data_IF_829563814433
#
_entry.id   IF_829563814433
#
_cell.length_a   1.000
_cell.length_b   1.000
_cell.length_c   1.000
_cell.angle_alpha   90.00
_cell.angle_beta   90.00
_cell.angle_gamma   90.00
#
_symmetry.space_group_name_H-M   'P 1'
#
loop_
_entity.id
_entity.type
_entity.pdbx_description
1 polymer ?
#
# COMPACT_ATOMS: atom_id res chain seq x y z
N UNK A 1 -19.49 -24.61 3.42
CA UNK A 1 -18.85 -23.69 4.33
C UNK A 1 -17.74 -25.23 4.93
N UNK A 2 -16.65 -25.13 5.23
CA UNK A 2 -15.61 -26.48 5.58
C UNK A 2 -14.90 -25.86 6.28
N UNK A 3 -14.41 -26.32 7.50
CA UNK A 3 -13.77 -25.71 8.79
C UNK A 3 -12.51 -26.51 8.88
N UNK A 4 -11.79 -25.93 9.14
CA UNK A 4 -9.97 -26.40 9.51
C UNK A 4 -9.87 -25.99 10.90
N UNK A 5 -9.16 -26.81 11.62
CA UNK A 5 -8.92 -26.49 13.16
C UNK A 5 -7.82 -27.15 13.67
N UNK A 6 -6.99 -26.36 14.38
CA UNK A 6 -6.10 -26.99 15.13
C UNK A 6 -4.26 -27.44 14.23
N UNK A 7 -3.98 -27.16 14.00
CA UNK A 7 -2.40 -27.46 13.25
C UNK A 7 -1.41 -26.47 13.75
N UNK A 8 0.09 -26.70 14.20
CA UNK A 8 0.55 -26.55 15.29
C UNK A 8 1.82 -26.64 14.82
N UNK A 9 3.03 -25.44 14.86
CA UNK A 9 4.19 -25.41 14.24
C UNK A 9 4.75 -26.04 12.91
N UNK A 10 5.51 -26.44 12.41
CA UNK A 10 5.70 -26.97 10.79
C UNK A 10 4.59 -27.75 9.73
N UNK A 11 3.95 -28.17 10.52
CA UNK A 11 2.71 -28.81 10.05
C UNK A 11 1.72 -28.52 8.85
N UNK A 12 1.07 -29.15 8.40
CA UNK A 12 0.46 -28.46 6.84
C UNK A 12 -0.63 -29.87 7.04
N UNK A 13 -1.77 -29.59 6.85
CA UNK A 13 -2.96 -30.40 6.88
C UNK A 13 -3.35 -30.39 5.64
N UNK A 14 -3.94 -31.11 4.60
CA UNK A 14 -4.12 -30.94 3.24
C UNK A 14 -5.47 -31.37 3.08
N UNK A 15 -6.59 -31.35 2.65
CA UNK A 15 -8.07 -31.46 2.38
C UNK A 15 -8.01 -31.04 1.05
N UNK A 16 -8.74 -32.11 0.34
CA UNK A 16 -9.31 -32.11 -1.16
C UNK A 16 -10.92 -32.01 -0.71
N UNK A 17 -11.38 -31.00 -1.25
CA UNK A 17 -12.48 -30.91 -1.53
C UNK A 17 -13.60 -31.19 -3.15
N UNK A 18 -14.11 -31.89 -3.20
CA UNK A 18 -14.52 -32.79 -4.50
C UNK A 18 -15.93 -32.19 -5.46
N UNK A 19 -16.19 -31.43 -5.97
CA UNK A 19 -17.29 -31.32 -6.71
C UNK A 19 -17.99 -31.86 -7.55
N UNK A 20 -19.36 -32.38 -7.84
CA UNK A 20 -19.43 -33.59 -8.63
C UNK A 20 -20.14 -33.04 -9.59
N UNK A 21 -20.23 -33.41 -11.48
CA UNK A 21 -20.18 -32.77 -12.08
C UNK A 21 -21.31 -31.99 -13.26
N UNK A 22 -20.89 -30.80 -13.08
CA UNK A 22 -21.85 -29.47 -13.57
C UNK A 22 -21.91 -29.14 -12.38
N UNK A 23 -22.01 -29.45 -10.75
CA UNK A 23 -22.20 -28.54 -9.98
C UNK A 23 -21.91 -27.36 -9.83
N UNK A 24 -20.81 -27.16 -10.35
CA UNK A 24 -20.29 -25.41 -10.16
C UNK A 24 -20.44 -24.90 -11.81
N UNK A 25 -20.90 -23.90 -12.12
CA UNK A 25 -20.94 -23.02 -13.68
C UNK A 25 -21.55 -21.84 -12.67
N UNK A 26 -20.26 -20.81 -13.45
CA UNK A 26 -20.53 -19.55 -13.09
C UNK A 26 -20.54 -19.10 -11.31
N UNK A 27 -19.90 -18.01 -11.11
CA UNK A 27 -19.76 -17.55 -9.87
C UNK A 27 -20.44 -18.67 -8.35
N UNK A 28 -19.29 -19.34 -8.41
CA UNK A 28 -19.19 -20.50 -7.57
C UNK A 28 -18.34 -20.16 -6.14
N UNK A 29 -19.23 -19.94 -5.24
CA UNK A 29 -18.58 -19.78 -3.32
C UNK A 29 -18.55 -21.02 -2.98
N UNK A 30 -17.25 -20.90 -2.74
CA UNK A 30 -16.54 -21.59 -1.10
C UNK A 30 -16.82 -20.66 -0.20
N UNK A 31 -17.22 -21.40 0.82
CA UNK A 31 -16.89 -20.61 2.35
C UNK A 31 -16.16 -21.48 3.13
N UNK A 32 -14.84 -20.98 3.94
CA UNK A 32 -13.94 -21.74 4.79
C UNK A 32 -13.97 -20.91 5.55
N UNK A 33 -13.73 -21.61 6.97
CA UNK A 33 -13.85 -21.43 8.13
C UNK A 33 -12.21 -21.93 8.61
N UNK A 34 -11.28 -20.96 9.06
CA UNK A 34 -10.04 -21.13 9.40
C UNK A 34 -9.74 -21.26 10.85
N UNK A 35 -8.96 -21.65 12.00
CA UNK A 35 -9.24 -21.41 13.32
C UNK A 35 -7.82 -22.57 14.06
N UNK A 36 -6.63 -21.47 15.31
CA UNK A 36 -6.40 -22.44 15.77
C UNK A 36 -4.59 -22.35 15.17
N UNK A 37 -4.43 -22.55 13.86
CA UNK A 37 -3.05 -22.46 12.91
C UNK A 37 -2.19 -21.57 13.91
N UNK A 38 -1.04 -22.07 14.16
CA UNK A 38 -0.13 -21.45 14.64
C UNK A 38 1.41 -22.15 14.39
N UNK A 39 2.69 -20.98 14.64
CA UNK A 39 4.20 -21.41 14.56
C UNK A 39 4.31 -22.13 12.99
N UNK A 40 4.03 -21.30 12.33
CA UNK A 40 4.17 -21.23 10.87
C UNK A 40 3.26 -22.77 10.53
N UNK A 41 2.02 -23.10 11.16
CA UNK A 41 1.35 -24.47 10.85
C UNK A 41 0.24 -23.23 9.81
N UNK A 42 -0.44 -24.81 9.03
CA UNK A 42 -1.36 -24.14 8.21
C UNK A 42 -1.88 -25.19 7.28
N UNK A 43 -2.82 -25.09 6.43
CA UNK A 43 -4.07 -25.37 5.67
C UNK A 43 -3.22 -25.60 4.05
N UNK A 44 -4.04 -26.43 3.57
CA UNK A 44 -3.61 -26.93 1.90
C UNK A 44 -4.82 -27.36 1.34
N UNK A 45 -5.64 -26.87 0.80
CA UNK A 45 -6.75 -26.88 0.08
C UNK A 45 -7.52 -26.93 -1.24
N UNK A 46 -7.44 -28.27 -1.57
CA UNK A 46 -7.56 -28.06 -3.34
C UNK A 46 -8.93 -28.12 -3.74
N UNK A 47 -9.40 -27.57 -4.67
CA UNK A 47 -10.30 -27.94 -5.50
C UNK A 47 -11.03 -28.62 -6.75
N UNK A 48 -11.48 -29.76 -6.82
CA UNK A 48 -11.30 -30.81 -7.68
C UNK A 48 -12.72 -30.75 -7.99
N UNK A 49 -13.04 -29.92 -9.36
CA UNK A 49 -14.30 -31.25 -10.50
C UNK A 49 -14.54 -32.11 -10.72
N UNK A 50 -14.96 -32.97 -11.27
CA UNK A 50 -15.62 -34.33 -11.85
C UNK A 50 -14.31 -34.60 -12.62
N UNK A 51 -13.50 -35.72 -12.28
CA UNK A 51 -12.47 -36.19 -12.90
C UNK A 51 -11.19 -35.67 -12.41
N UNK A 52 -10.93 -35.22 -11.87
CA UNK A 52 -9.18 -34.38 -11.10
C UNK A 52 -9.12 -33.02 -11.89
N UNK A 53 -10.20 -32.43 -12.94
CA UNK A 53 -10.02 -31.53 -13.36
C UNK A 53 -10.54 -30.59 -12.54
N UNK A 54 -9.75 -29.22 -12.67
CA UNK A 54 -9.77 -27.78 -11.86
C UNK A 54 -11.24 -27.05 -11.57
N UNK A 55 -11.79 -27.57 -10.35
CA UNK A 55 -13.14 -26.81 -10.33
C UNK A 55 -13.53 -25.40 -10.39
N UNK A 56 -14.44 -25.47 -11.31
CA UNK A 56 -15.17 -24.01 -11.32
C UNK A 56 -15.64 -23.00 -10.17
N UNK A 57 -14.50 -22.87 -9.48
CA UNK A 57 -14.02 -21.84 -8.32
C UNK A 57 -14.34 -20.67 -8.36
N UNK A 58 -15.20 -19.82 -8.66
CA UNK A 58 -15.02 -18.50 -8.82
C UNK A 58 -14.29 -17.89 -8.10
N UNK A 59 -14.95 -17.86 -6.84
CA UNK A 59 -15.13 -17.00 -5.34
C UNK A 59 -14.70 -18.04 -4.12
N UNK A 60 -13.60 -17.25 -2.93
CA UNK A 60 -13.77 -18.04 -1.84
C UNK A 60 -13.75 -17.11 -0.52
N UNK A 61 -14.17 -17.11 0.17
CA UNK A 61 -14.77 -17.03 1.27
C UNK A 61 -13.95 -17.34 2.73
N UNK A 62 -13.45 -16.70 3.01
CA UNK A 62 -12.25 -17.02 4.71
C UNK A 62 -12.69 -16.38 5.83
N UNK A 63 -13.44 -17.13 6.91
CA UNK A 63 -13.60 -16.64 8.61
C UNK A 63 -12.29 -16.80 9.36
N UNK A 64 -11.62 -16.27 9.83
CA UNK A 64 -10.47 -16.50 10.51
C UNK A 64 -11.01 -15.87 11.94
N UNK A 65 -10.90 -17.13 12.66
CA UNK A 65 -11.21 -16.94 13.95
C UNK A 65 -9.86 -16.12 15.34
N UNK A 66 -10.06 -15.68 15.75
CA UNK A 66 -8.89 -15.12 16.96
C UNK A 66 -7.94 -16.07 17.30
N UNK A 67 -6.81 -15.25 17.33
CA UNK A 67 -5.84 -16.41 17.63
C UNK A 67 -4.98 -17.72 16.48
N UNK A 68 -5.44 -17.07 15.40
CA UNK A 68 -4.92 -17.71 14.33
C UNK A 68 -3.89 -17.23 13.82
N UNK A 69 -2.90 -17.76 13.96
CA UNK A 69 -1.58 -17.00 13.17
C UNK A 69 -0.44 -18.48 12.15
N UNK A 70 -1.50 -18.62 11.08
CA UNK A 70 -1.20 -19.48 10.23
C UNK A 70 -1.19 -19.19 8.88
N UNK A 71 -1.17 -20.42 8.13
CA UNK A 71 -1.31 -20.00 6.54
C UNK A 71 -2.43 -20.94 6.04
N UNK A 72 -2.94 -20.31 4.82
CA UNK A 72 -3.96 -21.35 4.17
C UNK A 72 -4.12 -21.32 2.57
N UNK A 73 -3.11 -21.93 1.96
CA UNK A 73 -2.87 -22.34 0.64
C UNK A 73 -3.74 -22.67 -0.31
N UNK A 74 -4.59 -22.19 -0.99
CA UNK A 74 -5.54 -22.32 -2.27
C UNK A 74 -5.10 -22.99 -3.02
N UNK A 75 -5.35 -24.13 -3.74
CA UNK A 75 -5.09 -25.33 -4.79
C UNK A 75 -5.09 -24.13 -6.14
N UNK A 76 -4.62 -24.45 -7.20
CA UNK A 76 -4.61 -23.78 -8.30
C UNK A 76 -5.77 -23.69 -9.30
N UNK A 77 -6.10 -22.51 -8.73
CA UNK A 77 -7.71 -22.47 -8.81
C UNK A 77 -7.46 -21.96 -10.48
N UNK A 78 -7.66 -22.13 -11.82
CA UNK A 78 -7.42 -20.98 -12.90
C UNK A 78 -8.61 -20.04 -13.12
N UNK A 79 -9.68 -20.13 -12.83
CA UNK A 79 -11.12 -20.00 -12.43
C UNK A 79 -11.54 -18.72 -11.07
N UNK A 80 -10.32 -19.03 -10.17
CA UNK A 80 -10.69 -18.18 -9.04
C UNK A 80 -10.47 -16.77 -9.13
N UNK A 81 -11.75 -15.85 -9.40
CA UNK A 81 -11.40 -14.20 -9.27
C UNK A 81 -11.63 -13.74 -8.67
N UNK A 82 -11.99 -14.22 -7.16
CA UNK A 82 -12.38 -13.29 -5.51
C UNK A 82 -11.43 -13.67 -4.53
N UNK A 83 -10.59 -13.36 -3.63
CA UNK A 83 -10.75 -13.84 -2.41
C UNK A 83 -11.30 -12.99 -1.25
N UNK A 84 -12.18 -13.35 -0.33
CA UNK A 84 -12.52 -12.97 0.72
C UNK A 84 -12.21 -12.85 1.74
N UNK A 85 -11.25 -12.65 2.96
CA UNK A 85 -10.82 -12.56 4.32
C UNK A 85 -11.92 -11.79 5.36
N UNK A 86 -12.36 -12.41 5.74
CA UNK A 86 -12.69 -12.11 7.75
C UNK A 86 -12.15 -11.90 8.22
N UNK A 87 -12.59 -11.89 9.65
CA UNK A 87 -12.40 -12.27 11.35
C UNK A 87 -11.15 -11.76 11.54
N UNK A 88 -10.95 -11.87 12.91
CA UNK A 88 -10.26 -11.66 14.50
C UNK A 88 -8.94 -11.90 14.03
N UNK A 89 -8.56 -13.29 13.85
CA UNK A 89 -6.96 -13.91 13.73
C UNK A 89 -6.53 -13.61 12.40
N UNK A 90 -5.08 -13.96 12.61
CA UNK A 90 -3.62 -13.33 11.54
C UNK A 90 -3.72 -14.60 10.40
N UNK A 91 -3.55 -14.39 9.01
CA UNK A 91 -3.54 -15.51 8.29
C UNK A 91 -2.82 -15.15 7.01
N UNK A 92 -1.65 -15.74 6.86
CA UNK A 92 -1.44 -15.75 5.46
C UNK A 92 -1.79 -16.74 4.33
N UNK A 93 -2.32 -16.19 3.04
CA UNK A 93 -3.08 -16.52 2.37
C UNK A 93 -1.57 -16.82 1.08
N UNK A 94 -1.76 -18.10 0.59
CA UNK A 94 -0.99 -18.22 -0.75
C UNK A 94 -1.83 -18.87 -1.42
N UNK A 95 -2.14 -18.86 -3.18
CA UNK A 95 -2.52 -19.13 -3.95
C UNK A 95 -1.74 -18.83 -5.45
N UNK A 96 -1.69 -19.86 -5.82
CA UNK A 96 -0.62 -20.49 -7.25
C UNK A 96 -1.31 -19.90 -8.28
N UNK A 97 -2.81 -19.50 -8.80
CA UNK A 97 -3.29 -18.91 -9.48
C UNK A 97 -3.14 -17.33 -10.11
N UNK A 98 -3.03 -17.14 -11.42
CA UNK A 98 -3.50 -15.69 -11.76
C UNK A 98 -3.97 -14.87 -12.58
N UNK A 99 -5.29 -15.26 -12.20
CA UNK A 99 -6.52 -15.06 -12.24
C UNK A 99 -7.37 -13.90 -11.60
N UNK A 100 -7.22 -14.23 -10.44
CA UNK A 100 -7.56 -13.33 -9.02
C UNK A 100 -7.22 -12.13 -9.62
N UNK A 101 -8.79 -11.54 -9.36
CA UNK A 101 -8.75 -9.97 -9.73
C UNK A 101 -9.50 -8.88 -8.62
N UNK A 102 -9.91 -10.24 -7.54
CA UNK A 102 -10.25 -9.20 -6.03
C UNK A 102 -9.69 -10.17 -5.06
N UNK A 103 -8.66 -9.53 -4.29
CA UNK A 103 -8.03 -9.83 -2.78
C UNK A 103 -9.26 -9.39 -1.82
N UNK A 104 -9.68 -9.18 -0.84
CA UNK A 104 -10.31 -8.36 0.22
C UNK A 104 -10.69 -9.13 1.56
N UNK A 105 -9.96 -8.13 2.18
CA UNK A 105 -9.52 -8.21 4.06
C UNK A 105 -10.02 -6.95 4.52
N UNK A 106 -11.07 -6.46 3.90
CA UNK A 106 -11.42 -5.29 4.22
C UNK A 106 -12.30 -5.04 5.51
N UNK A 107 -12.53 -6.65 5.70
CA UNK A 107 -13.35 -6.66 7.31
C UNK A 107 -12.82 -7.61 8.26
N UNK A 108 -11.41 -7.78 8.23
CA UNK A 108 -10.73 -8.45 8.80
C UNK A 108 -9.67 -7.46 9.58
N UNK A 109 -10.13 -7.83 11.15
CA UNK A 109 -9.12 -7.15 11.90
C UNK A 109 -7.76 -7.72 12.54
N UNK A 110 -7.28 -8.67 11.85
CA UNK A 110 -6.46 -10.02 12.51
C UNK A 110 -5.56 -9.04 11.21
N UNK A 111 -4.12 -9.46 11.50
CA UNK A 111 -3.20 -9.34 10.22
C UNK A 111 -3.47 -10.57 9.37
N UNK A 112 -3.23 -9.70 8.00
CA UNK A 112 -3.87 -10.21 6.73
C UNK A 112 -2.28 -10.12 5.94
N UNK A 113 -2.07 -11.29 5.54
CA UNK A 113 -0.81 -11.63 4.80
C UNK A 113 -1.15 -11.98 3.25
N UNK A 114 -0.74 -11.66 1.88
CA UNK A 114 -1.08 -12.33 0.88
C UNK A 114 0.23 -12.20 -0.09
N UNK A 115 0.59 -13.43 -0.65
CA UNK A 115 1.22 -13.91 -1.52
C UNK A 115 1.05 -14.21 -2.85
N UNK A 116 0.98 -13.77 -4.04
CA UNK A 116 0.16 -14.43 -4.85
C UNK A 116 1.08 -15.16 -6.48
N UNK A 117 1.13 -15.84 -6.91
CA UNK A 117 1.55 -15.80 -8.35
C UNK A 117 1.31 -14.87 -9.89
N UNK A 118 1.85 -14.30 -10.40
CA UNK A 118 1.87 -13.04 -11.53
C UNK A 118 0.03 -13.57 -11.80
N UNK A 119 -0.28 -12.17 -11.63
CA UNK A 119 -1.61 -11.69 -11.43
C UNK A 119 -1.78 -11.24 -13.33
N UNK A 120 -2.45 -11.79 -14.24
CA UNK A 120 -2.64 -11.48 -15.75
C UNK A 120 -4.09 -10.36 -16.33
N UNK A 121 -4.72 -10.45 -15.06
CA UNK A 121 -5.44 -9.76 -15.13
C UNK A 121 -5.40 -7.99 -14.09
N UNK A 122 -6.37 -6.73 -14.06
CA UNK A 122 -6.36 -5.97 -13.25
C UNK A 122 -6.86 -6.33 -12.08
N UNK A 123 -6.08 -6.14 -10.81
CA UNK A 123 -6.59 -6.29 -9.64
C UNK A 123 -6.75 -5.30 -8.90
N UNK A 124 -7.60 -5.77 -7.73
CA UNK A 124 -7.98 -4.46 -6.72
C UNK A 124 -7.29 -5.31 -5.26
N UNK A 125 -6.52 -5.29 -4.42
CA UNK A 125 -6.38 -5.98 -3.54
C UNK A 125 -6.51 -4.82 -1.82
N UNK A 126 -7.50 -5.55 -1.05
CA UNK A 126 -7.79 -4.69 0.01
C UNK A 126 -7.60 -5.12 1.41
N UNK A 127 -6.98 -4.60 2.56
CA UNK A 127 -6.49 -4.62 3.53
C UNK A 127 -7.49 -4.63 4.84
N UNK A 128 -7.70 -4.82 6.13
CA UNK A 128 -8.48 -4.83 7.04
C UNK A 128 -7.56 -3.62 8.38
N UNK A 129 -8.31 -3.91 9.29
CA UNK A 129 -7.87 -2.91 10.41
C UNK A 129 -6.10 -3.48 10.95
N UNK A 130 -5.83 -4.41 10.57
CA UNK A 130 -4.20 -4.71 10.96
C UNK A 130 -3.03 -4.76 10.22
N UNK A 131 -2.00 -5.11 10.78
CA UNK A 131 -0.86 -5.12 10.12
C UNK A 131 -0.70 -5.87 8.93
N UNK A 132 -1.14 -5.59 7.66
CA UNK A 132 -0.82 -6.34 6.71
C UNK A 132 0.78 -6.33 5.68
N UNK A 133 0.49 -7.41 5.08
CA UNK A 133 1.36 -7.75 4.31
C UNK A 133 1.59 -8.41 2.81
N UNK A 134 1.22 -7.09 1.99
CA UNK A 134 0.80 -7.67 0.63
C UNK A 134 1.88 -7.89 -0.61
N UNK A 135 1.83 -9.17 -0.91
CA UNK A 135 3.26 -9.13 -2.39
C UNK A 135 2.73 -9.65 -3.54
N UNK A 136 2.71 -8.95 -3.64
CA UNK A 136 1.99 -8.47 -5.24
C UNK A 136 3.05 -8.96 -6.85
N UNK A 137 2.50 -9.62 -7.12
CA UNK A 137 3.57 -9.71 -8.21
C UNK A 137 2.26 -9.83 -9.49
N UNK A 138 2.28 -8.47 -10.57
CA UNK A 138 1.41 -8.82 -11.58
C UNK A 138 2.17 -8.27 -13.23
N UNK A 139 1.06 -8.85 -14.37
CA UNK A 139 1.63 -7.95 -15.53
C UNK A 139 0.50 -6.69 -15.81
N UNK A 140 -0.79 -6.53 -15.64
CA UNK A 140 -1.71 -5.86 -15.53
C UNK A 140 -1.86 -5.06 -14.22
N UNK A 141 -2.68 -3.81 -14.46
CA UNK A 141 -3.02 -2.90 -13.33
C UNK A 141 -3.51 -3.49 -11.89
N UNK A 142 -2.47 -2.54 -11.14
CA UNK A 142 -3.11 -2.94 -8.92
C UNK A 142 -3.82 -1.95 -9.10
N UNK A 143 -4.44 -2.09 -7.59
CA UNK A 143 -5.03 -0.94 -7.19
C UNK A 143 -4.38 -2.02 -5.71
N UNK A 144 -4.27 -1.22 -5.14
CA UNK A 144 -3.99 -1.73 -3.39
C UNK A 144 -4.87 -0.35 -2.53
N UNK A 145 -5.91 -0.84 -1.21
CA UNK A 145 -5.96 0.07 -0.30
C UNK A 145 -5.86 -0.84 0.94
N UNK A 146 -4.81 -0.12 1.67
CA UNK A 146 -4.24 -1.41 2.86
C UNK A 146 -4.95 -1.28 3.90
N UNK A 147 -6.02 0.08 4.37
CA UNK A 147 -6.57 -0.04 5.07
C UNK A 147 -5.86 0.97 6.16
N UNK A 148 -6.19 0.22 7.91
CA UNK A 148 -5.41 0.45 9.17
C UNK A 148 -4.20 -0.39 9.34
N UNK A 149 -3.16 0.22 10.12
CA UNK A 149 -2.34 -0.28 10.94
C UNK A 149 -0.86 -0.12 9.92
N UNK A 150 0.25 -0.85 10.77
CA UNK A 150 0.97 -0.94 9.96
C UNK A 150 1.58 -1.91 8.72
N UNK A 151 1.20 -1.18 7.50
CA UNK A 151 1.54 -2.29 6.43
C UNK A 151 2.52 -2.35 5.77
N UNK A 152 2.80 -3.41 5.31
CA UNK A 152 4.09 -3.79 4.05
C UNK A 152 3.26 -4.27 2.98
N UNK A 153 3.57 -3.01 1.61
CA UNK A 153 2.93 -3.11 0.14
C UNK A 153 4.08 -3.12 -0.39
N UNK A 154 4.50 -4.40 -0.88
CA UNK A 154 5.30 -4.81 -2.22
C UNK A 154 4.55 -5.17 -3.61
N UNK A 155 4.62 -4.17 -4.79
CA UNK A 155 4.33 -4.62 -5.95
C UNK A 155 5.25 -4.14 -7.15
N UNK A 156 4.92 -5.87 -7.59
CA UNK A 156 5.83 -5.91 -9.19
C UNK A 156 5.25 -5.92 -10.20
N UNK A 157 4.97 -4.92 -11.11
CA UNK A 157 4.12 -4.83 -11.96
C UNK A 157 4.34 -3.87 -13.57
N UNK A 158 3.84 -4.59 -14.58
CA UNK A 158 4.23 -3.67 -16.04
C UNK A 158 3.27 -2.64 -16.31
N UNK A 159 2.16 -2.96 -15.32
CA UNK A 159 0.71 -2.21 -15.63
C UNK A 159 1.28 -1.32 -14.37
N UNK A 160 -0.19 -0.41 -14.53
CA UNK A 160 -0.27 1.13 -13.61
C UNK A 160 0.20 0.37 -12.20
N UNK A 161 0.07 1.24 -11.50
CA UNK A 161 -0.01 1.36 -9.61
C UNK A 161 -0.68 2.35 -9.36
N UNK A 162 -1.71 2.26 -8.69
CA UNK A 162 -2.46 3.13 -7.33
C UNK A 162 -2.07 2.02 -6.33
N UNK A 163 -2.00 3.12 -4.97
CA UNK A 163 -1.66 2.54 -3.83
C UNK A 163 -2.00 3.70 -3.01
N UNK A 164 -3.25 3.07 -1.90
CA UNK A 164 -3.26 4.21 -0.71
C UNK A 164 -3.34 3.10 0.52
N UNK A 165 -1.99 3.45 1.37
CA UNK A 165 -1.87 2.76 2.54
C UNK A 165 -2.59 2.75 3.50
N UNK A 166 -3.09 3.92 3.77
CA UNK A 166 -4.13 4.13 4.48
C UNK A 166 -3.44 4.93 6.36
N UNK A 167 -4.04 4.13 7.27
CA UNK A 167 -3.21 4.63 8.61
C UNK A 167 -2.36 3.93 9.00
N UNK A 168 -1.15 4.59 9.17
CA UNK A 168 0.01 3.67 9.83
C UNK A 168 1.54 4.46 9.65
N UNK A 169 2.54 3.41 10.01
CA UNK A 169 3.85 3.64 9.09
C UNK A 169 4.23 2.79 8.21
N UNK A 170 3.36 3.17 7.31
CA UNK A 170 3.55 1.99 6.12
C UNK A 170 4.98 1.94 5.12
N UNK A 171 4.97 0.93 4.98
CA UNK A 171 6.22 0.67 4.10
C UNK A 171 5.29 0.28 2.76
N UNK A 172 5.64 1.30 1.63
CA UNK A 172 5.27 0.72 -0.12
C UNK A 172 6.99 0.49 -0.59
N UNK A 173 6.53 -0.67 -1.55
CA UNK A 173 7.76 -0.83 -2.59
C UNK A 173 7.02 -1.39 -3.57
N UNK A 174 7.40 -0.04 -4.85
CA UNK A 174 6.55 -0.28 -6.28
C UNK A 174 8.30 -0.52 -7.14
N UNK A 175 7.64 -1.71 -8.21
CA UNK A 175 8.95 -1.41 -9.45
C UNK A 175 7.89 -2.27 -9.88
N UNK A 176 8.89 -2.52 -11.23
CA UNK A 176 8.15 -2.51 -12.64
C UNK A 176 8.53 -1.25 -13.54
N UNK A 177 7.60 -1.41 -15.02
CA UNK A 177 7.38 -0.30 -15.75
C UNK A 177 6.26 0.49 -15.67
N UNK A 178 5.25 0.18 -15.11
CA UNK A 178 4.29 0.77 -15.12
C UNK A 178 4.52 2.23 -14.30
N UNK A 179 3.66 3.39 -14.39
CA UNK A 179 3.47 4.57 -13.41
C UNK A 179 2.54 3.91 -12.21
N UNK A 180 3.38 4.63 -11.50
CA UNK A 180 2.36 4.51 -9.41
C UNK A 180 1.80 5.98 -9.21
N UNK A 181 0.72 6.07 -9.00
CA UNK A 181 -0.10 7.06 -8.10
C UNK A 181 -0.24 6.47 -6.26
N UNK A 182 0.67 7.03 -5.21
CA UNK A 182 1.17 6.15 -4.13
C UNK A 182 0.82 7.55 -3.26
N UNK A 183 -0.70 6.85 -2.36
CA UNK A 183 -1.20 8.11 -1.08
C UNK A 183 -0.10 6.79 -0.12
N UNK A 184 0.74 7.75 1.16
CA UNK A 184 1.30 6.76 1.87
C UNK A 184 0.15 6.97 3.04
N UNK A 185 -0.58 8.28 3.33
CA UNK A 185 -1.75 8.22 4.04
C UNK A 185 -0.63 8.71 5.21
N UNK A 186 -1.31 8.68 6.48
CA UNK A 186 -1.41 9.39 7.53
C UNK A 186 -0.12 8.50 8.70
N UNK A 187 0.60 8.91 8.55
CA UNK A 187 1.88 8.44 9.84
C UNK A 187 3.11 8.59 9.13
N UNK A 188 4.42 7.89 9.24
CA UNK A 188 5.51 8.02 8.88
C UNK A 188 5.93 6.87 7.74
N UNK A 189 5.53 7.29 6.75
CA UNK A 189 5.56 6.33 5.47
C UNK A 189 7.24 5.88 4.87
N UNK A 190 7.39 4.82 4.83
CA UNK A 190 9.07 4.90 3.65
C UNK A 190 8.00 4.14 1.92
N UNK A 191 8.46 4.94 1.55
CA UNK A 191 8.27 4.75 0.21
C UNK A 191 9.53 4.48 -0.88
N UNK A 192 9.27 3.45 -1.10
CA UNK A 192 10.39 2.65 -2.43
C UNK A 192 10.26 2.93 -3.33
N UNK A 193 10.56 3.77 -4.31
CA UNK A 193 10.31 4.08 -6.22
C UNK A 193 11.33 2.98 -6.32
N UNK A 194 11.07 1.64 -6.76
CA UNK A 194 12.40 0.81 -7.39
C UNK A 194 12.01 0.32 -8.93
N UNK A 195 10.88 1.08 -9.60
CA UNK A 195 10.52 0.78 -10.75
C UNK A 195 11.63 1.77 -11.93
N UNK A 196 11.15 1.96 -12.97
CA UNK A 196 11.18 2.62 -13.93
C UNK A 196 10.08 3.44 -14.53
N UNK A 197 8.88 3.62 -14.38
CA UNK A 197 8.34 4.14 -14.70
C UNK A 197 8.19 5.31 -13.34
N UNK A 198 6.98 6.14 -13.90
CA UNK A 198 7.18 7.55 -12.85
C UNK A 198 6.19 7.10 -11.67
N UNK A 199 6.17 7.92 -10.90
CA UNK A 199 5.30 7.92 -9.47
C UNK A 199 4.91 9.40 -8.95
N UNK A 200 3.94 9.44 -9.26
CA UNK A 200 2.65 10.88 -8.29
C UNK A 200 3.07 10.10 -7.15
N UNK A 201 3.26 10.99 -6.12
CA UNK A 201 3.53 11.17 -4.59
C UNK A 201 2.51 11.97 -4.06
N UNK A 202 0.90 11.28 -3.94
CA UNK A 202 0.12 12.10 -3.42
C UNK A 202 -0.30 12.25 -1.84
N UNK A 203 -0.73 13.59 -1.32
CA UNK A 203 -1.06 14.27 -0.50
C UNK A 203 -2.23 14.91 -0.17
N UNK A 204 -3.14 13.93 0.37
CA UNK A 204 -4.48 14.74 0.28
C UNK A 204 -4.95 15.19 1.60
N UNK A 205 -4.46 15.20 2.77
CA UNK A 205 -4.65 16.15 4.18
C UNK A 205 -3.21 16.17 4.91
N UNK A 206 -3.65 17.18 5.58
CA UNK A 206 -2.47 17.27 6.51
C UNK A 206 -1.38 16.42 7.39
N UNK A 207 -2.35 15.68 7.62
CA UNK A 207 -2.45 14.52 8.77
C UNK A 207 -1.12 13.38 7.44
N UNK A 208 -1.14 13.44 6.88
CA UNK A 208 -0.51 12.60 6.05
C UNK A 208 0.90 12.49 6.18
N UNK A 209 1.93 13.68 6.12
CA UNK A 209 3.13 13.87 6.49
C UNK A 209 3.43 15.13 7.08
N UNK A 210 3.69 15.62 8.09
CA UNK A 210 4.12 16.27 8.95
C UNK A 210 5.33 16.16 9.49
N UNK A 211 6.03 17.40 10.04
CA UNK A 211 7.49 17.43 11.03
C UNK A 211 7.81 16.08 11.54
N UNK A 212 6.41 15.94 12.83
CA UNK A 212 7.04 14.68 13.14
C UNK A 212 7.14 13.29 13.08
N UNK A 213 6.00 13.37 12.19
CA UNK A 213 5.93 11.97 11.12
C UNK A 213 5.97 12.33 10.10
N UNK A 214 6.76 12.49 9.06
CA UNK A 214 7.07 12.80 7.83
C UNK A 214 7.23 11.16 6.64
N UNK A 215 7.67 11.73 5.72
CA UNK A 215 7.30 10.27 5.08
C UNK A 215 9.12 10.28 4.43
N UNK A 216 9.34 9.27 4.15
CA UNK A 216 10.87 8.75 3.26
C UNK A 216 10.50 8.05 2.04
N UNK A 217 10.83 9.33 1.18
CA UNK A 217 10.62 8.48 -0.32
C UNK A 217 12.16 8.35 -1.01
N UNK A 218 12.35 7.10 -1.32
CA UNK A 218 13.40 6.55 -2.02
C UNK A 218 13.53 6.34 -3.60
N UNK A 219 14.63 6.81 -4.00
CA UNK A 219 13.87 6.57 -5.66
C UNK A 219 13.91 7.66 -6.75
N UNK A 220 13.04 8.63 -5.46
CA UNK A 220 12.81 9.77 -6.60
C UNK A 220 13.04 10.57 -7.16
N UNK A 221 13.01 10.67 -8.63
CA UNK A 221 14.13 10.48 -10.10
C UNK A 221 12.69 11.81 -10.69
N UNK A 222 13.21 11.36 -12.28
CA UNK A 222 13.35 11.93 -12.98
C UNK A 222 11.79 11.43 -13.48
N UNK A 223 10.99 12.42 -13.45
CA UNK A 223 9.59 12.32 -14.09
C UNK A 223 8.37 12.29 -12.49
N UNK A 224 9.12 12.37 -11.82
CA UNK A 224 8.46 11.63 -10.72
C UNK A 224 7.99 13.12 -9.80
N UNK A 225 7.12 13.51 -9.40
CA UNK A 225 6.08 14.12 -8.68
C UNK A 225 5.27 14.42 -7.38
N UNK A 226 5.40 15.67 -6.51
CA UNK A 226 5.02 15.73 -5.22
C UNK A 226 3.17 16.10 -5.90
N UNK A 227 2.25 15.72 -5.46
CA UNK A 227 1.10 15.88 -5.96
C UNK A 227 0.12 17.15 -4.47
N UNK A 228 -0.04 17.77 -4.97
CA UNK A 228 -0.57 18.64 -3.89
C UNK A 228 -1.64 19.36 -4.28
N UNK A 229 -2.05 18.81 -5.06
CA UNK A 229 -3.46 19.63 -5.92
C UNK A 229 -4.28 19.40 -4.66
N UNK A 230 -4.73 18.39 -3.95
CA UNK A 230 -5.41 18.28 -3.35
C UNK A 230 -5.73 19.71 -2.23
N UNK A 231 -4.70 20.46 -1.96
CA UNK A 231 -4.48 21.39 -1.03
C UNK A 231 -4.63 22.78 -1.97
N UNK A 232 -5.13 24.16 -1.21
CA UNK A 232 -5.05 25.40 -1.63
C UNK A 232 -4.22 26.22 -0.96
N UNK A 233 -3.05 27.24 -1.87
CA UNK A 233 -1.88 27.74 -1.53
C UNK A 233 -2.31 29.50 -2.16
N UNK A 234 -1.84 29.80 -0.96
CA UNK A 234 -1.61 31.70 -1.90
C UNK A 234 -0.34 31.60 -1.87
N UNK A 235 0.46 31.35 -1.43
CA UNK A 235 2.12 31.57 -1.78
C UNK A 235 2.32 31.24 -3.52
N UNK A 236 3.45 31.82 -4.82
CA UNK A 236 3.91 31.05 -5.55
C UNK A 236 4.05 30.03 -5.95
N UNK A 237 3.21 29.25 -6.90
CA UNK A 237 3.68 28.14 -6.99
C UNK A 237 4.56 27.42 -8.63
N UNK A 238 4.74 28.51 -9.11
CA UNK A 238 5.69 28.51 -10.04
C UNK A 238 7.37 28.98 -9.76
N UNK A 239 7.40 28.93 -8.40
CA UNK A 239 8.77 28.66 -7.68
C UNK A 239 9.12 28.43 -6.23
N UNK A 240 9.94 28.22 -6.01
CA UNK A 240 10.27 27.10 -5.15
C UNK A 240 11.41 28.08 -3.59
N UNK A 241 10.57 27.90 -2.85
CA UNK A 241 11.80 28.70 -1.63
C UNK A 241 13.14 27.93 -1.18
N UNK A 242 14.23 28.68 -0.93
CA UNK A 242 15.65 28.09 -0.13
C UNK A 242 14.93 28.02 1.24
N UNK A 243 14.90 26.89 1.76
CA UNK A 243 14.67 27.14 3.11
C UNK A 243 15.95 26.93 4.06
N UNK A 244 17.48 27.02 3.48
CA UNK A 244 18.73 26.98 3.71
C UNK A 244 19.32 28.49 3.88
N UNK A 245 17.78 29.64 3.56
CA UNK A 245 18.55 30.62 4.46
C UNK A 245 18.19 30.91 5.75
N UNK A 246 17.64 29.75 6.60
CA UNK A 246 17.87 29.55 8.00
C UNK A 246 19.37 28.87 8.35
N UNK A 247 19.53 28.95 9.68
CA UNK A 247 21.27 28.72 10.01
C UNK A 247 21.08 27.04 10.53
N UNK A 248 19.86 26.04 10.01
CA UNK A 248 19.76 25.35 10.43
C UNK A 248 20.65 24.16 9.48
N UNK A 249 21.52 23.14 9.79
CA UNK A 249 22.34 22.40 9.58
C UNK A 249 21.67 20.84 9.29
N UNK A 250 20.80 20.31 10.27
CA UNK A 250 19.96 19.14 10.58
C UNK A 250 18.85 19.54 10.45
N UNK A 251 17.74 18.11 10.54
CA UNK A 251 16.17 18.61 10.50
C UNK A 251 15.83 18.98 11.83
N UNK A 252 16.69 18.29 12.49
CA UNK A 252 15.83 17.81 14.36
C UNK A 252 16.19 19.93 14.61
N UNK A 253 16.52 20.73 13.60
CA UNK A 253 16.45 22.53 14.47
C UNK A 253 15.37 22.76 13.62
N UNK A 254 14.41 22.24 13.07
CA UNK A 254 12.82 22.71 12.37
C UNK A 254 11.97 21.73 13.51
N UNK A 255 11.92 21.62 14.70
CA UNK A 255 11.38 20.90 15.81
C UNK A 255 11.02 21.76 16.43
N UNK A 256 10.66 22.89 15.75
CA UNK A 256 10.16 24.36 16.83
C UNK A 256 8.57 24.23 16.31
N UNK A 257 8.04 25.25 17.08
CA UNK A 257 6.69 25.89 17.05
C UNK A 257 6.31 26.69 15.77
N UNK A 258 7.46 27.08 15.19
CA UNK A 258 7.22 28.34 14.38
C UNK A 258 8.89 29.09 13.82
N UNK A 259 8.51 28.74 12.33
CA UNK A 259 10.15 29.14 11.96
C UNK A 259 9.41 30.89 11.04
N UNK A 260 9.51 31.67 11.23
CA UNK A 260 8.66 33.07 10.52
C UNK A 260 9.35 33.03 9.29
N UNK A 261 8.75 33.55 8.22
CA UNK A 261 9.39 34.10 6.54
C UNK A 261 10.03 33.09 5.67
N UNK A 262 9.50 31.84 6.11
CA UNK A 262 10.44 29.98 6.01
C UNK A 262 10.05 30.36 4.61
N UNK A 263 8.95 30.19 3.73
CA UNK A 263 8.29 30.73 2.66
C UNK A 263 8.31 31.61 1.31
N UNK A 264 8.74 32.70 2.52
CA UNK A 264 8.84 33.96 1.51
C UNK A 264 7.41 34.17 0.73
N UNK A 265 7.16 34.71 -0.33
CA UNK A 265 6.25 34.58 -1.07
C UNK A 265 5.96 33.58 -1.97
N UNK A 266 6.26 31.95 -1.69
CA UNK A 266 5.95 30.89 -2.55
C UNK A 266 5.56 29.75 -1.49
N UNK A 267 4.77 29.02 -2.16
CA UNK A 267 3.90 27.77 -1.92
C UNK A 267 4.94 26.84 -1.25
N UNK A 268 5.82 26.48 -1.70
CA UNK A 268 7.03 25.29 -1.19
C UNK A 268 8.44 26.03 -0.75
N UNK A 269 8.62 25.40 -0.32
CA UNK A 269 10.73 25.47 -0.11
C UNK A 269 11.31 24.04 0.28
N UNK A 270 12.57 24.15 -0.14
CA UNK A 270 13.00 22.80 0.02
C UNK A 270 14.48 23.22 0.79
N UNK A 271 14.92 22.35 1.27
CA UNK A 271 16.30 22.49 2.08
C UNK A 271 16.67 21.09 2.52
N UNK A 272 18.07 21.31 2.34
CA UNK A 272 19.19 20.14 1.88
C UNK A 272 19.84 19.85 3.06
N UNK A 273 19.81 18.10 3.79
CA UNK A 273 21.18 17.68 4.94
C UNK A 273 21.63 16.75 3.98
N UNK A 274 23.07 16.90 3.39
CA UNK A 274 24.32 16.37 2.92
C UNK A 274 23.34 15.91 1.81
N UNK A 275 23.19 14.66 1.71
CA UNK A 275 22.42 13.78 0.82
C UNK A 275 20.74 14.22 -0.25
N UNK A 276 20.31 14.09 0.98
CA UNK A 276 18.75 14.27 1.14
C UNK A 276 18.40 15.53 1.45
N UNK A 277 17.13 16.21 -0.01
CA UNK A 277 16.16 16.92 0.46
C UNK A 277 14.81 16.83 1.38
N UNK A 278 15.04 17.57 1.94
CA UNK A 278 13.46 17.69 2.70
C UNK A 278 12.57 18.98 1.99
N UNK A 279 11.32 18.47 1.49
CA UNK A 279 10.58 19.40 0.93
C UNK A 279 9.80 19.68 2.04
N UNK A 280 9.12 21.29 1.90
CA UNK A 280 7.67 21.47 3.04
C UNK A 280 7.32 22.25 1.99
N UNK A 281 5.55 22.44 2.70
CA UNK A 281 4.35 23.11 1.77
C UNK A 281 3.76 23.53 2.80
N UNK A 282 3.38 24.95 2.80
CA UNK A 282 2.81 25.98 3.41
C UNK A 282 1.37 25.53 3.39
N UNK A 283 0.69 24.82 3.72
CA UNK A 283 -0.36 24.45 4.16
C UNK A 283 -1.48 25.04 4.80
N UNK A 284 -0.92 25.89 5.79
CA UNK A 284 -1.98 27.00 6.87
C UNK A 284 -2.16 28.32 5.73
N UNK A 285 -0.96 28.47 5.14
CA UNK A 285 -0.70 29.28 4.05
C UNK A 285 -0.68 31.13 4.84
N UNK A 286 -0.02 31.02 6.09
CA UNK A 286 0.88 32.16 7.02
C UNK A 286 1.77 32.45 6.50
N UNK A 287 2.74 31.45 5.63
CA UNK A 287 4.51 32.10 5.05
C UNK A 287 5.19 31.55 6.32
N UNK A 288 5.21 31.11 7.59
CA UNK A 288 6.07 30.61 8.13
C UNK A 288 5.59 28.66 8.50
N UNK A 289 7.32 28.63 8.53
CA UNK A 289 6.86 26.88 8.64
C UNK A 289 6.39 26.58 10.02
N UNK A 290 5.23 25.88 10.39
CA UNK A 290 4.75 24.91 11.66
C UNK A 290 5.16 24.14 11.84
N UNK A 291 5.67 23.09 12.73
CA UNK A 291 5.55 21.91 12.42
C UNK A 291 4.63 20.69 12.42
N UNK A 292 3.31 21.41 12.95
CA UNK A 292 1.99 20.76 13.11
C UNK A 292 1.03 21.06 12.25
N UNK A 293 1.59 21.83 11.53
CA UNK A 293 0.78 22.50 10.41
C UNK A 293 0.68 22.30 8.58
N UNK A 294 2.05 22.16 8.58
CA UNK A 294 2.70 22.16 7.18
C UNK A 294 3.30 20.86 6.55
N UNK A 295 3.31 20.57 5.55
CA UNK A 295 3.71 19.15 4.84
C UNK A 295 5.58 18.47 5.24
N UNK A 296 6.07 18.15 5.55
CA UNK A 296 7.49 17.90 5.08
C UNK A 296 7.96 16.45 4.66
N UNK A 297 8.54 16.15 3.64
CA UNK A 297 8.62 14.79 2.88
C UNK A 297 10.30 14.97 2.94
N UNK A 298 10.65 13.87 2.82
CA UNK A 298 11.79 13.51 2.64
C UNK A 298 12.25 12.96 1.71
N UNK A 299 12.61 13.31 0.98
CA UNK A 299 13.69 12.41 -0.36
C UNK A 299 14.74 12.38 0.05
N UNK A 300 15.08 10.63 -0.25
CA UNK A 300 16.41 10.01 0.32
C UNK A 300 17.53 10.57 -0.59
N UNK A 301 18.69 10.71 -0.61
CA UNK A 301 19.44 10.80 -1.84
C UNK A 301 19.22 11.43 -2.84
N UNK A 302 18.47 12.42 -2.66
CA UNK A 302 17.89 13.26 -3.71
C UNK A 302 18.16 14.44 -3.75
N UNK A 303 18.97 14.96 -4.42
CA UNK A 303 19.03 16.68 -4.86
C UNK A 303 18.99 17.35 -6.21
N UNK A 304 18.34 19.08 -5.88
CA UNK A 304 18.05 19.54 -7.43
C UNK A 304 16.68 19.55 -7.63
N UNK A 305 15.93 19.13 -6.73
CA UNK A 305 14.63 19.41 -6.78
C UNK A 305 13.77 20.53 -7.82
N UNK A 306 13.22 20.95 -8.76
CA UNK A 306 12.40 21.89 -9.06
C UNK A 306 11.31 22.16 -8.75
N UNK A 307 10.73 23.29 -9.54
CA UNK A 307 9.20 23.54 -9.37
C UNK A 307 8.55 22.64 -10.24
N UNK A 308 9.08 21.79 -11.73
CA UNK A 308 8.15 20.51 -12.19
C UNK A 308 7.99 19.92 -11.55
N UNK A 309 8.82 19.25 -10.48
CA UNK A 309 8.44 18.30 -9.59
C UNK A 309 7.17 18.21 -8.36
N UNK A 310 6.68 19.10 -8.62
CA UNK A 310 5.15 19.78 -7.91
C UNK A 310 3.99 19.77 -8.96
N UNK A 311 2.89 18.73 -8.63
CA UNK A 311 1.60 19.14 -8.94
C UNK A 311 0.67 20.05 -8.33
N UNK A 312 0.30 21.40 -8.24
CA UNK A 312 0.08 22.35 -6.68
C UNK A 312 -1.71 21.82 -8.08
N UNK A 313 -1.97 21.32 -8.80
CA UNK A 313 -3.69 20.95 -9.83
C UNK A 313 -3.67 22.31 -10.88
N UNK A 314 -4.81 22.19 -11.89
CA UNK A 314 -5.42 22.91 -12.54
C UNK A 314 -5.11 24.05 -12.07
N UNK A 315 -4.99 25.84 -12.29
CA UNK A 315 -5.28 26.37 -11.67
C UNK A 315 -6.37 26.67 -11.78
N UNK A 316 -7.51 27.26 -10.80
CA UNK A 316 -8.87 27.45 -11.20
C UNK A 316 -8.80 28.87 -12.03
N UNK A 317 -9.51 29.04 -13.24
CA UNK A 317 -9.63 30.29 -14.05
C UNK A 317 -10.76 31.25 -13.56
#
# INVERSE_FOLDING_TARGET
MFGFAGVSGNNEAVADISFAAGELKGDSTVNLAVSGASGNGGYSVGFEGSSNADADVENVVIDVAEGNDGYLTLGALGSLETITVTGEGDLLVLHAGGAVESFDASAATGNISWTNAQLTEDAIIRGGSGENEFNITSTADVTVDAGAGKDTITVNTNGDILVDAGAGNDTITVSGSGDAAIIGGAGSDTINLNGSGTAALIYEALSDSTYVNFDKINGFGAGDVIDLSAFTFTGDTDAISDGSATTNTTIGQFAVTDVPDFYGDNAVAVWVEATNTYVFADLNNDGHFNAASDLVVQLVNVTGVTVDNFDFGAAVA
#
